data_IF_132161122376
#
_entry.id   IF_132161122376
#
_cell.length_a   1.000
_cell.length_b   1.000
_cell.length_c   1.000
_cell.angle_alpha   90.00
_cell.angle_beta   90.00
_cell.angle_gamma   90.00
#
_symmetry.space_group_name_H-M   'P 1'
#
loop_
_entity.id
_entity.type
_entity.pdbx_description
1 polymer ?
#
# COMPACT_ATOMS: atom_id res chain seq x y z
N UNK A 1 8.51 -19.25 0.67
CA UNK A 1 8.47 -18.97 -0.46
C UNK A 1 9.89 -18.38 -1.12
N UNK A 2 9.72 -18.20 -2.56
CA UNK A 2 10.61 -17.43 -3.30
C UNK A 2 9.47 -16.58 -3.75
N UNK A 3 9.66 -14.98 -4.08
CA UNK A 3 8.81 -14.11 -3.98
C UNK A 3 8.80 -13.52 -5.85
N UNK A 4 7.64 -14.78 -6.11
CA UNK A 4 7.18 -14.70 -7.48
C UNK A 4 6.22 -14.44 -7.29
N UNK A 5 5.17 -13.88 -8.50
CA UNK A 5 4.21 -13.84 -8.35
C UNK A 5 3.51 -14.98 -8.31
N UNK A 6 2.04 -14.94 -7.84
CA UNK A 6 1.08 -16.21 -7.73
C UNK A 6 0.20 -16.09 -8.88
N UNK A 7 0.38 -16.87 -9.43
CA UNK A 7 -0.38 -17.26 -10.97
C UNK A 7 -1.56 -18.76 -10.52
N UNK A 8 -2.74 -18.32 -10.82
CA UNK A 8 -3.85 -19.60 -10.51
C UNK A 8 -4.56 -19.07 -12.45
N UNK A 9 -3.97 -20.54 -12.62
CA UNK A 9 -4.67 -20.41 -14.62
C UNK A 9 -6.63 -20.72 -14.61
N UNK A 10 -6.66 -20.26 -15.54
CA UNK A 10 -8.23 -20.48 -15.43
C UNK A 10 -8.77 -21.68 -15.97
N UNK A 11 -7.71 -22.33 -16.49
CA UNK A 11 -8.22 -23.85 -16.68
C UNK A 11 -8.38 -24.48 -15.62
N UNK A 12 -7.17 -24.79 -14.94
CA UNK A 12 -7.25 -25.07 -13.40
C UNK A 12 -8.14 -24.82 -12.15
N UNK A 13 -8.67 -23.17 -12.38
CA UNK A 13 -9.72 -22.96 -11.82
C UNK A 13 -10.71 -23.56 -12.01
N UNK A 14 -11.33 -23.61 -13.34
CA UNK A 14 -12.74 -23.94 -13.74
C UNK A 14 -12.69 -25.62 -13.60
N UNK A 15 -11.29 -26.54 -13.61
CA UNK A 15 -11.47 -27.77 -12.83
C UNK A 15 -11.71 -27.87 -11.79
N UNK A 16 -10.99 -27.26 -11.22
CA UNK A 16 -11.33 -27.15 -9.41
C UNK A 16 -13.06 -26.72 -9.06
N UNK A 17 -13.47 -25.92 -9.71
CA UNK A 17 -14.69 -25.06 -9.33
C UNK A 17 -15.64 -26.91 -9.92
N UNK A 18 -15.49 -27.16 -11.05
CA UNK A 18 -16.31 -28.42 -11.30
C UNK A 18 -16.01 -29.53 -10.40
N UNK A 19 -14.81 -29.88 -9.55
CA UNK A 19 -14.87 -31.10 -8.96
C UNK A 19 -14.92 -30.68 -7.51
N UNK A 20 -15.22 -29.37 -6.92
CA UNK A 20 -15.51 -29.19 -5.59
C UNK A 20 -16.71 -28.36 -5.52
N UNK A 21 -17.56 -27.67 -6.55
CA UNK A 21 -18.79 -27.16 -6.64
C UNK A 21 -18.72 -26.08 -5.95
N UNK A 22 -18.14 -25.18 -5.92
CA UNK A 22 -18.14 -23.66 -5.71
C UNK A 22 -17.90 -22.64 -6.61
N UNK A 23 -18.51 -21.87 -6.74
CA UNK A 23 -18.73 -20.69 -7.45
C UNK A 23 -17.31 -19.48 -7.68
N UNK A 24 -17.13 -19.28 -8.85
CA UNK A 24 -16.51 -18.07 -8.92
C UNK A 24 -16.38 -17.00 -8.29
N UNK A 25 -17.75 -16.78 -7.98
CA UNK A 25 -18.24 -15.33 -6.93
C UNK A 25 -17.41 -15.68 -5.18
N UNK A 26 -17.28 -17.19 -4.52
CA UNK A 26 -16.75 -17.74 -3.58
C UNK A 26 -15.26 -17.36 -3.87
N UNK A 27 -14.56 -16.78 -4.61
CA UNK A 27 -13.18 -16.44 -4.89
C UNK A 27 -13.31 -14.87 -4.77
N UNK A 28 -14.18 -14.24 -4.83
CA UNK A 28 -14.21 -12.77 -4.75
C UNK A 28 -13.02 -12.53 -3.55
N UNK A 29 -12.10 -11.36 -3.60
CA UNK A 29 -11.30 -11.67 -2.42
C UNK A 29 -9.84 -11.90 -2.28
N UNK A 30 -10.23 -13.05 -3.14
CA UNK A 30 -8.73 -14.60 -3.05
C UNK A 30 -7.48 -13.53 -2.95
N UNK A 31 -6.94 -12.90 -3.80
CA UNK A 31 -5.69 -12.00 -3.71
C UNK A 31 -5.37 -11.20 -2.14
N UNK A 32 -6.11 -10.61 -1.59
CA UNK A 32 -6.33 -10.58 -0.67
C UNK A 32 -6.01 -11.49 0.48
N UNK A 33 -6.93 -12.10 0.51
CA UNK A 33 -6.54 -13.41 1.35
C UNK A 33 -5.81 -14.17 1.47
N UNK A 34 -5.28 -14.21 0.45
CA UNK A 34 -3.52 -14.66 0.20
C UNK A 34 -2.70 -13.87 0.28
N UNK A 35 -2.70 -12.63 0.51
CA UNK A 35 -1.77 -11.55 1.50
C UNK A 35 -1.96 -11.60 2.19
N UNK A 36 -3.31 -11.63 3.33
CA UNK A 36 -3.38 -11.73 4.82
C UNK A 36 -4.03 -12.96 4.89
N UNK A 37 -3.27 -14.57 5.01
CA UNK A 37 -3.86 -15.83 5.26
C UNK A 37 -4.08 -15.96 6.49
N UNK A 38 -4.60 -16.80 7.00
CA UNK A 38 -5.06 -17.10 8.70
C UNK A 38 -3.67 -17.96 9.04
N UNK A 39 -3.30 -19.01 8.14
CA UNK A 39 -2.23 -19.95 8.22
C UNK A 39 -1.63 -20.58 6.94
N UNK A 40 -0.22 -20.74 6.72
CA UNK A 40 0.79 -21.27 5.78
C UNK A 40 0.98 -22.40 6.12
N UNK A 41 0.57 -23.69 5.67
CA UNK A 41 1.27 -24.71 5.44
C UNK A 41 2.40 -25.39 4.48
N UNK A 42 3.17 -26.29 5.29
CA UNK A 42 4.18 -27.04 4.47
C UNK A 42 3.47 -28.15 4.10
N UNK A 43 3.31 -28.75 2.10
CA UNK A 43 2.99 -30.20 1.95
C UNK A 43 4.73 -31.07 2.27
N UNK A 44 4.21 -32.18 2.64
CA UNK A 44 5.47 -33.28 3.01
C UNK A 44 6.04 -33.32 1.45
N UNK A 45 7.39 -33.15 0.81
CA UNK A 45 7.84 -33.36 -0.16
C UNK A 45 8.11 -32.75 -1.44
N UNK A 46 7.58 -31.88 -1.74
CA UNK A 46 7.31 -31.56 -3.19
C UNK A 46 7.64 -29.55 -3.45
N UNK A 47 7.76 -29.01 -2.12
CA UNK A 47 8.17 -27.40 -1.74
C UNK A 47 6.91 -26.51 -2.57
N UNK A 48 5.67 -27.12 -2.05
CA UNK A 48 4.68 -26.62 -2.06
C UNK A 48 4.17 -26.05 -0.38
N UNK A 49 3.63 -24.82 -0.85
CA UNK A 49 2.82 -24.12 0.43
C UNK A 49 1.28 -24.35 0.60
N UNK A 50 0.83 -24.92 1.29
CA UNK A 50 -0.96 -24.38 1.45
C UNK A 50 -0.98 -23.03 2.19
N UNK A 51 -1.85 -22.07 1.85
CA UNK A 51 -2.47 -21.15 1.91
C UNK A 51 -4.04 -21.73 3.02
N UNK A 52 -4.19 -20.81 4.02
CA UNK A 52 -5.49 -21.30 4.76
C UNK A 52 -6.15 -19.65 4.70
N UNK A 53 -7.09 -19.61 3.51
CA UNK A 53 -7.63 -18.09 3.35
C UNK A 53 -8.81 -17.99 4.53
N UNK A 54 -9.12 -16.21 4.40
CA UNK A 54 -10.11 -16.15 5.01
C UNK A 54 -11.62 -15.89 4.34
N UNK A 55 -11.53 -16.67 3.24
CA UNK A 55 -12.74 -16.85 2.44
C UNK A 55 -13.54 -17.89 2.72
N UNK A 56 -14.85 -18.11 2.94
CA UNK A 56 -15.79 -19.49 2.94
C UNK A 56 -16.25 -20.18 1.50
N UNK A 57 -16.75 -21.16 1.07
CA UNK A 57 -17.31 -21.92 0.02
C UNK A 57 -19.05 -21.70 0.66
N UNK A 58 -19.63 -21.56 -0.30
CA UNK A 58 -21.24 -22.09 0.22
C UNK A 58 -21.65 -23.04 1.32
N UNK A 59 -20.28 -24.00 1.66
CA UNK A 59 -20.55 -25.02 2.75
C UNK A 59 -20.30 -24.51 4.34
N UNK A 60 -19.44 -22.92 4.14
CA UNK A 60 -19.00 -22.48 5.42
C UNK A 60 -17.46 -22.95 5.61
N UNK A 61 -16.47 -23.71 4.88
CA UNK A 61 -15.31 -23.97 5.08
C UNK A 61 -14.92 -22.84 4.43
N UNK A 62 -13.69 -22.69 5.08
CA UNK A 62 -12.20 -22.06 4.63
C UNK A 62 -11.67 -22.70 3.18
N UNK A 63 -11.77 -21.64 2.38
CA UNK A 63 -10.57 -21.98 1.01
C UNK A 63 -9.20 -22.22 1.79
N UNK A 64 -8.58 -23.40 1.03
CA UNK A 64 -7.32 -23.50 0.91
C UNK A 64 -6.70 -23.46 -0.42
N UNK A 65 -5.60 -22.48 -0.41
CA UNK A 65 -5.10 -22.63 -1.71
C UNK A 65 -3.48 -22.90 -1.78
N UNK A 66 -3.12 -24.01 -2.89
CA UNK A 66 -2.13 -24.68 -2.59
C UNK A 66 -1.33 -23.87 -3.78
N UNK A 67 0.32 -23.54 -3.24
CA UNK A 67 0.83 -22.91 -3.93
C UNK A 67 2.04 -23.69 -4.15
N UNK A 68 2.56 -23.76 -5.39
CA UNK A 68 3.87 -24.53 -5.60
C UNK A 68 4.82 -23.41 -6.70
N UNK A 69 6.25 -23.37 -5.99
CA UNK A 69 7.33 -23.33 -7.04
C UNK A 69 6.86 -24.03 -8.00
N UNK A 70 6.65 -23.25 -9.41
CA UNK A 70 6.66 -23.88 -10.21
C UNK A 70 7.62 -23.22 -11.75
N UNK A 71 7.81 -23.81 -13.04
CA UNK A 71 8.08 -23.10 -14.26
C UNK A 71 7.14 -22.91 -14.67
N UNK A 72 6.55 -21.63 -14.50
CA UNK A 72 5.32 -21.09 -15.85
C UNK A 72 6.06 -21.37 -17.24
N UNK A 73 5.33 -20.71 -18.40
CA UNK A 73 5.75 -21.11 -19.52
C UNK A 73 6.75 -20.07 -19.51
N UNK A 74 7.40 -18.91 -18.94
CA UNK A 74 8.44 -18.37 -19.32
C UNK A 74 9.20 -17.61 -17.46
N UNK A 75 8.80 -17.73 -16.53
CA UNK A 75 9.37 -17.52 -15.35
C UNK A 75 8.64 -18.73 -14.39
N UNK A 76 10.32 -18.51 -13.37
CA UNK A 76 9.49 -19.59 -11.71
C UNK A 76 8.61 -18.20 -11.06
N UNK A 77 7.52 -18.84 -11.06
CA UNK A 77 6.51 -18.37 -10.60
C UNK A 77 6.12 -19.42 -9.61
N UNK A 78 5.08 -18.72 -8.90
CA UNK A 78 4.59 -19.49 -7.52
C UNK A 78 2.94 -20.05 -7.86
N UNK A 79 3.12 -21.07 -8.57
CA UNK A 79 1.61 -21.67 -9.52
C UNK A 79 0.59 -21.97 -8.18
N UNK A 80 -0.48 -21.37 -8.23
CA UNK A 80 -1.46 -21.73 -7.36
C UNK A 80 -2.28 -22.93 -8.24
N UNK A 81 -1.91 -24.23 -7.83
CA UNK A 81 -2.49 -25.81 -8.56
C UNK A 81 -3.75 -26.07 -8.14
N UNK A 82 -3.93 -25.64 -6.61
CA UNK A 82 -5.77 -25.70 -6.30
C UNK A 82 -5.97 -25.13 -5.17
N UNK A 83 -7.55 -24.32 -5.87
CA UNK A 83 -8.17 -23.29 -4.72
C UNK A 83 -9.36 -24.34 -4.37
N UNK A 84 -9.57 -24.85 -2.96
CA UNK A 84 -11.04 -25.21 -3.03
C UNK A 84 -11.35 -25.15 -1.58
N UNK A 85 -12.76 -25.30 -1.04
CA UNK A 85 -12.96 -25.40 0.78
C UNK A 85 -12.01 -26.47 1.12
N UNK A 86 -11.85 -26.44 2.42
CA UNK A 86 -11.23 -27.56 3.08
C UNK A 86 -12.09 -27.61 4.57
N UNK A 87 -12.30 -29.21 4.77
CA UNK A 87 -12.91 -29.30 5.66
C UNK A 87 -12.05 -29.48 7.17
N UNK A 88 -12.98 -28.14 8.72
CA UNK A 88 -12.33 -28.04 9.33
C UNK A 88 -11.36 -28.76 9.98
N UNK A 89 -11.81 -30.10 10.32
CA UNK A 89 -10.79 -31.38 10.47
C UNK A 89 -9.44 -31.53 9.62
N UNK A 90 -9.18 -31.56 8.56
CA UNK A 90 -8.33 -31.73 7.81
C UNK A 90 -6.94 -30.53 8.43
N UNK A 91 -7.24 -29.41 8.38
CA UNK A 91 -6.76 -28.20 9.01
C UNK A 91 -6.31 -28.29 10.47
N UNK A 92 -7.18 -28.71 11.35
CA UNK A 92 -6.51 -29.31 12.73
C UNK A 92 -5.51 -30.09 12.65
N UNK A 93 -5.93 -31.41 11.79
CA UNK A 93 -5.05 -32.99 11.81
C UNK A 93 -3.43 -31.88 10.94
N UNK A 94 -3.33 -30.77 10.37
CA UNK A 94 -2.09 -30.09 9.54
C UNK A 94 -1.77 -29.59 10.55
N UNK A 95 -2.42 -28.71 11.93
CA UNK A 95 -1.81 -28.12 12.54
C UNK A 95 -0.96 -29.23 13.92
N UNK A 96 -1.67 -30.16 13.98
CA UNK A 96 -0.92 -31.10 14.58
C UNK A 96 0.27 -31.92 14.18
N UNK A 97 -0.06 -32.10 12.86
CA UNK A 97 1.59 -33.04 12.22
C UNK A 97 2.31 -31.99 12.07
N UNK A 98 2.39 -30.39 12.93
CA UNK A 98 3.82 -29.87 12.83
C UNK A 98 4.01 -28.94 11.28
N UNK A 99 2.75 -28.90 10.53
CA UNK A 99 3.22 -28.64 9.05
C UNK A 99 2.56 -27.19 8.55
N UNK A 100 2.69 -26.35 10.15
CA UNK A 100 2.36 -24.89 10.40
C UNK A 100 3.90 -24.18 9.82
N UNK A 101 3.95 -23.04 9.04
CA UNK A 101 5.06 -22.73 8.58
C UNK A 101 4.65 -20.80 8.80
N UNK A 102 3.59 -20.55 8.51
CA UNK A 102 3.31 -18.81 9.27
C UNK A 102 1.60 -19.38 9.69
N UNK A 103 1.70 -18.35 10.98
CA UNK A 103 0.11 -17.71 10.91
C UNK A 103 -0.03 -16.00 11.80
N UNK A 104 -0.97 -16.01 11.22
CA UNK A 104 -1.52 -15.14 12.02
C UNK A 104 -2.20 -15.41 13.39
N UNK A 105 -1.60 -15.27 14.54
CA UNK A 105 -2.12 -15.86 15.41
C UNK A 105 -3.73 -15.46 15.94
N UNK A 106 -4.23 -14.04 15.40
CA UNK A 106 -5.47 -13.94 15.84
C UNK A 106 -6.63 -14.56 15.09
N UNK A 107 -6.34 -14.42 13.86
CA UNK A 107 -7.14 -15.27 12.44
C UNK A 107 -7.35 -16.73 13.11
N UNK A 108 -6.12 -17.41 13.30
CA UNK A 108 -6.16 -18.54 13.53
C UNK A 108 -6.87 -19.17 14.58
N UNK A 109 -6.36 -18.61 15.86
CA UNK A 109 -7.49 -18.59 17.18
C UNK A 109 -8.76 -18.38 16.93
N UNK A 110 -9.73 -17.22 15.77
CA UNK A 110 -10.58 -17.13 15.69
C UNK A 110 -11.10 -18.27 14.57
N UNK A 111 -10.35 -18.66 13.96
CA UNK A 111 -10.72 -19.83 12.98
C UNK A 111 -10.83 -21.32 14.20
N UNK A 112 -10.24 -21.45 14.76
CA UNK A 112 -10.14 -22.39 15.97
C UNK A 112 -11.30 -22.59 16.80
N UNK A 113 -11.88 -21.34 17.00
CA UNK A 113 -12.85 -20.98 18.04
C UNK A 113 -14.47 -21.13 17.67
N UNK A 114 -14.23 -20.51 15.85
CA UNK A 114 -15.86 -20.46 15.10
C UNK A 114 -16.55 -21.75 14.56
N UNK A 115 -16.33 -22.87 15.70
CA UNK A 115 -17.07 -24.04 14.98
C UNK A 115 -18.71 -24.06 15.23
N UNK A 116 -19.16 -24.45 14.30
CA UNK A 116 -20.60 -25.27 14.91
C UNK A 116 -20.42 -26.72 15.28
N UNK A 117 -21.09 -26.55 16.48
CA UNK A 117 -21.31 -27.99 17.20
C UNK A 117 -20.27 -29.40 16.66
N UNK A 118 -19.83 -30.03 16.62
CA UNK A 118 -19.15 -31.13 16.24
C UNK A 118 -20.60 -32.27 15.61
N UNK A 119 -20.21 -32.44 14.26
CA UNK A 119 -21.13 -33.31 14.01
C UNK A 119 -20.42 -34.34 13.75
N UNK A 120 -21.04 -35.15 14.83
CA UNK A 120 -21.15 -36.71 15.28
C UNK A 120 -19.72 -37.26 14.98
N UNK A 121 -18.88 -37.09 15.74
CA UNK A 121 -17.54 -38.20 15.77
C UNK A 121 -16.45 -38.36 15.07
N UNK A 122 -15.89 -36.55 14.35
CA UNK A 122 -15.17 -36.81 13.70
C UNK A 122 -13.94 -35.79 14.22
N UNK A 123 -13.60 -34.90 15.76
CA UNK A 123 -12.79 -34.16 15.95
C UNK A 123 -12.94 -34.50 17.78
N UNK A 124 -11.64 -34.69 18.58
CA UNK A 124 -11.66 -34.92 19.79
C UNK A 124 -11.43 -33.74 20.47
N UNK A 125 -11.65 -33.30 21.36
CA UNK A 125 -11.76 -31.67 22.56
C UNK A 125 -10.19 -31.81 22.40
N UNK A 126 -9.58 -32.87 22.70
CA UNK A 126 -8.11 -33.45 22.85
C UNK A 126 -7.24 -32.65 21.72
N UNK A 127 -7.91 -32.77 20.79
CA UNK A 127 -7.38 -32.63 19.06
C UNK A 127 -7.09 -31.01 19.05
N UNK A 128 -8.40 -30.65 19.29
CA UNK A 128 -8.43 -29.31 19.24
C UNK A 128 -7.91 -28.26 20.15
N UNK A 129 -7.61 -28.87 21.35
CA UNK A 129 -6.68 -28.27 22.24
C UNK A 129 -5.31 -27.99 22.13
N UNK A 130 -4.86 -29.34 21.16
CA UNK A 130 -3.65 -29.52 20.62
C UNK A 130 -3.47 -28.89 19.51
N UNK A 131 -4.33 -28.44 19.02
CA UNK A 131 -4.04 -27.44 17.58
C UNK A 131 -3.96 -26.50 18.23
N UNK A 132 -4.38 -25.72 19.21
CA UNK A 132 -4.68 -24.38 19.58
C UNK A 132 -3.52 -23.93 20.07
N UNK A 133 -3.00 -24.95 20.63
CA UNK A 133 -1.58 -25.09 21.54
C UNK A 133 0.01 -24.92 20.37
N UNK A 134 -0.53 -25.41 19.63
CA UNK A 134 0.28 -25.72 18.27
C UNK A 134 0.24 -23.61 17.73
N UNK A 135 -0.93 -23.36 17.37
CA UNK A 135 -0.54 -22.00 17.07
C UNK A 135 -0.31 -20.29 17.73
N UNK A 136 -0.76 -20.93 19.17
CA UNK A 136 -0.31 -19.90 20.38
C UNK A 136 1.33 -19.91 20.93
N UNK A 137 1.93 -21.38 20.77
CA UNK A 137 3.33 -21.19 20.75
C UNK A 137 4.15 -21.26 19.63
N UNK A 138 3.51 -21.22 18.46
CA UNK A 138 4.15 -20.66 17.09
C UNK A 138 4.78 -19.62 17.12
N UNK A 139 6.00 -19.35 16.37
CA UNK A 139 7.14 -18.62 16.46
C UNK A 139 6.94 -17.74 14.56
N UNK A 140 6.72 -17.21 14.01
CA UNK A 140 6.56 -16.66 12.77
C UNK A 140 8.00 -16.41 12.78
N UNK A 141 8.75 -16.71 11.50
CA UNK A 141 10.07 -16.72 10.95
C UNK A 141 10.66 -15.37 10.21
N UNK A 142 11.13 -14.63 11.03
CA UNK A 142 11.53 -12.84 10.72
C UNK A 142 11.70 -13.42 8.96
N UNK A 143 10.56 -12.19 7.92
CA UNK A 143 10.48 -12.35 6.92
C UNK A 143 12.54 -11.11 6.63
N UNK A 144 13.09 -11.92 5.60
CA UNK A 144 14.31 -11.04 5.00
C UNK A 144 13.67 -10.70 3.90
N UNK A 145 13.34 -9.12 3.97
CA UNK A 145 12.83 -8.97 2.79
C UNK A 145 13.25 -8.37 1.44
N UNK A 146 14.16 -9.04 1.03
CA UNK A 146 14.98 -8.72 0.11
C UNK A 146 14.72 -8.76 -1.63
N UNK A 147 13.28 -8.89 -1.90
CA UNK A 147 13.24 -9.22 -2.99
C UNK A 147 11.97 -9.08 -3.87
N UNK A 148 11.30 -7.49 -3.21
CA UNK A 148 9.81 -6.81 -3.63
C UNK A 148 11.21 -5.51 -4.46
N UNK A 149 10.31 -5.34 -5.50
CA UNK A 149 11.10 -4.09 -6.46
C UNK A 149 10.70 -2.82 -5.51
N UNK A 150 9.67 -2.54 -5.41
CA UNK A 150 9.79 -1.00 -4.49
C UNK A 150 9.98 -1.56 -2.87
N UNK A 151 10.13 -2.67 -2.40
CA UNK A 151 11.55 -2.39 -1.43
C UNK A 151 12.89 -1.93 -2.27
N UNK A 152 13.22 -2.18 -3.04
CA UNK A 152 14.61 -2.19 -3.37
C UNK A 152 14.67 -0.50 -3.63
N UNK A 153 13.34 -0.01 -4.39
CA UNK A 153 13.46 1.24 -4.64
C UNK A 153 13.48 2.14 -3.70
N UNK A 154 12.46 1.63 -2.46
CA UNK A 154 12.20 2.00 -0.99
C UNK A 154 14.01 2.11 -0.42
N UNK A 155 14.58 1.05 -0.24
CA UNK A 155 15.60 0.95 0.19
C UNK A 155 16.87 2.43 -0.62
N UNK A 156 16.54 1.96 -1.88
CA UNK A 156 17.59 2.89 -2.54
C UNK A 156 17.05 4.37 -2.04
N UNK A 157 15.80 5.08 -1.92
CA UNK A 157 15.15 6.27 -1.25
C UNK A 157 15.95 6.41 -0.13
N UNK A 158 16.07 5.32 1.01
CA UNK A 158 16.28 5.87 2.18
C UNK A 158 18.00 5.75 2.78
N UNK A 159 18.47 4.91 1.44
CA UNK A 159 20.05 5.15 1.58
C UNK A 159 20.40 6.54 0.74
N UNK A 160 19.51 7.33 -0.15
CA UNK A 160 19.59 8.61 -0.80
C UNK A 160 19.76 9.46 0.59
N UNK A 161 18.60 9.13 0.97
CA UNK A 161 18.08 10.13 1.79
C UNK A 161 19.16 10.42 2.97
N UNK A 162 19.80 9.14 3.12
CA UNK A 162 20.55 9.08 4.89
C UNK A 162 22.43 9.76 4.15
N UNK A 163 22.36 8.81 2.68
CA UNK A 163 23.29 9.94 2.09
C UNK A 163 23.34 11.43 1.97
N UNK A 164 22.12 12.34 1.62
CA UNK A 164 21.88 13.32 1.97
C UNK A 164 22.46 14.56 2.99
N UNK A 165 21.51 13.77 3.58
CA UNK A 165 21.02 14.16 5.44
C UNK A 165 22.82 13.90 5.87
N UNK A 166 24.03 13.37 5.93
CA UNK A 166 24.88 13.04 5.92
C UNK A 166 25.84 14.32 5.56
N UNK A 167 25.82 14.79 3.96
CA UNK A 167 26.05 15.52 3.47
C UNK A 167 25.44 17.30 3.79
N UNK A 168 23.94 16.99 5.00
CA UNK A 168 23.92 17.96 5.11
C UNK A 168 24.17 18.28 6.62
N UNK A 169 24.53 17.41 7.35
CA UNK A 169 25.64 17.56 8.67
C UNK A 169 26.47 17.44 8.57
N UNK A 170 27.41 17.79 7.52
CA UNK A 170 28.81 18.34 7.06
C UNK A 170 28.66 20.00 6.18
N UNK A 171 27.84 20.13 5.98
CA UNK A 171 27.37 21.36 5.33
C UNK A 171 27.93 21.34 3.65
N UNK A 172 28.09 19.99 3.16
CA UNK A 172 28.28 19.63 1.77
C UNK A 172 26.97 19.24 0.72
N UNK A 173 25.54 19.64 2.09
CA UNK A 173 25.00 19.41 1.03
C UNK A 173 24.13 20.84 -0.08
N UNK A 174 23.83 20.52 -1.15
CA UNK A 174 23.91 22.14 -1.66
C UNK A 174 22.18 23.34 -1.72
N UNK A 175 22.40 24.09 -1.55
CA UNK A 175 21.73 24.94 -1.27
C UNK A 175 20.53 24.77 -1.77
N UNK A 176 19.01 24.76 -0.70
CA UNK A 176 17.71 24.60 -1.42
C UNK A 176 17.67 23.18 -1.46
N UNK A 177 18.34 22.24 -1.49
CA UNK A 177 18.03 20.90 -1.31
C UNK A 177 16.72 20.34 -0.65
N UNK A 178 15.74 19.93 -1.90
CA UNK A 178 14.66 18.84 -1.88
C UNK A 178 14.87 17.45 -0.82
N UNK A 179 14.59 16.82 0.21
CA UNK A 179 14.79 15.07 -0.04
C UNK A 179 13.53 14.64 0.10
N UNK A 180 13.59 14.16 -0.60
CA UNK A 180 12.67 13.23 -1.24
C UNK A 180 12.55 11.80 -0.52
N UNK A 181 11.11 11.53 -0.08
CA UNK A 181 11.01 10.58 1.07
C UNK A 181 10.15 9.59 0.39
N UNK A 182 9.66 9.12 -0.69
CA UNK A 182 9.27 8.31 -1.35
C UNK A 182 7.45 8.65 -1.50
N UNK A 183 7.34 7.42 -1.72
CA UNK A 183 5.57 7.97 -1.69
C UNK A 183 4.93 6.82 -0.52
N UNK A 184 3.38 7.47 -0.27
CA UNK A 184 3.10 6.55 0.97
C UNK A 184 2.64 4.97 0.95
N UNK A 185 3.34 3.96 1.16
CA UNK A 185 2.48 2.98 1.41
C UNK A 185 1.45 2.93 1.85
N UNK A 186 0.73 1.39 2.30
CA UNK A 186 -0.60 1.43 2.33
C UNK A 186 -0.85 1.44 3.58
N UNK A 187 0.20 1.91 4.65
CA UNK A 187 -0.38 1.92 5.91
C UNK A 187 -0.98 3.78 6.01
N UNK A 188 0.04 4.74 5.14
CA UNK A 188 -0.30 6.03 5.31
C UNK A 188 -1.27 6.16 4.23
N UNK A 189 -1.56 5.38 3.06
CA UNK A 189 -3.02 5.28 2.33
C UNK A 189 -4.19 4.97 2.86
N UNK A 190 -4.14 4.10 3.83
CA UNK A 190 -5.01 3.75 4.59
C UNK A 190 -5.48 4.81 5.30
N UNK A 191 -4.69 5.46 6.07
CA UNK A 191 -5.03 6.32 6.82
C UNK A 191 -5.40 7.86 6.14
N UNK A 192 -5.61 7.76 4.60
CA UNK A 192 -6.15 9.15 3.95
C UNK A 192 -5.09 9.79 3.36
N UNK A 193 -3.85 9.36 3.44
CA UNK A 193 -2.43 10.47 2.73
C UNK A 193 -2.97 9.93 1.82
N UNK A 194 -3.21 10.96 0.59
CA UNK A 194 -3.09 11.26 -0.68
C UNK A 194 -1.78 10.48 -1.23
N UNK A 195 -1.73 10.06 -2.44
CA UNK A 195 -0.67 8.92 -3.14
C UNK A 195 0.35 10.23 -3.87
N UNK A 196 0.75 11.02 -3.19
CA UNK A 196 1.43 12.19 -3.71
C UNK A 196 2.85 11.66 -3.14
N UNK A 197 4.12 12.56 -3.65
CA UNK A 197 5.79 12.70 -3.35
C UNK A 197 5.24 13.17 -1.59
N UNK A 198 6.30 12.70 -0.96
CA UNK A 198 6.47 13.02 0.46
C UNK A 198 8.03 13.65 0.35
N UNK A 199 8.10 14.86 0.89
CA UNK A 199 8.81 15.69 0.88
C UNK A 199 9.37 16.74 1.93
N UNK A 200 10.47 17.16 1.66
CA UNK A 200 10.76 17.75 2.80
C UNK A 200 12.28 18.77 2.76
N UNK A 201 12.19 19.91 2.97
CA UNK A 201 13.59 21.22 2.60
C UNK A 201 14.44 20.99 3.64
N UNK A 202 15.67 20.82 3.35
CA UNK A 202 16.89 20.54 4.01
C UNK A 202 16.71 21.85 4.93
N UNK A 203 16.67 23.40 4.94
CA UNK A 203 16.34 24.53 5.09
C UNK A 203 15.64 24.33 6.20
N UNK A 204 13.99 23.91 5.91
CA UNK A 204 13.35 23.29 7.20
C UNK A 204 13.54 21.67 8.45
N UNK A 205 14.44 21.39 7.61
CA UNK A 205 15.18 20.19 8.35
C UNK A 205 15.80 20.88 9.49
N UNK A 206 16.95 21.72 9.38
CA UNK A 206 17.72 22.84 10.08
C UNK A 206 17.09 23.90 11.04
N UNK A 207 15.88 24.27 10.31
CA UNK A 207 15.31 25.37 11.07
C UNK A 207 13.99 24.44 12.46
N UNK A 208 14.06 23.28 12.16
CA UNK A 208 13.78 22.58 13.14
C UNK A 208 14.19 22.00 14.18
N UNK A 209 15.42 21.49 13.35
CA UNK A 209 16.41 21.19 14.78
C UNK A 209 17.08 21.88 15.69
N UNK A 210 17.03 23.19 14.96
CA UNK A 210 17.31 24.51 15.93
C UNK A 210 16.52 25.32 16.52
N UNK A 211 15.12 24.61 16.75
CA UNK A 211 13.94 25.38 17.36
C UNK A 211 14.26 25.72 18.85
N UNK A 212 14.00 26.33 19.28
CA UNK A 212 14.83 26.84 20.70
C UNK A 212 13.91 25.34 22.01
N UNK A 213 12.18 25.54 21.13
CA UNK A 213 11.48 24.64 22.02
C UNK A 213 11.59 23.20 22.37
N UNK A 214 12.18 22.56 21.18
CA UNK A 214 12.27 21.40 20.79
C UNK A 214 13.44 21.06 20.04
N UNK A 215 14.61 21.37 20.68
CA UNK A 215 15.98 21.17 19.55
C UNK A 215 16.01 19.65 19.52
N UNK A 216 16.99 19.03 18.11
CA UNK A 216 17.44 17.85 17.82
C UNK A 216 18.02 17.83 17.21
N UNK A 217 19.60 16.82 17.57
CA UNK A 217 20.40 16.44 16.45
C UNK A 217 19.34 16.06 15.03
N UNK A 218 20.26 16.72 13.92
CA UNK A 218 19.46 16.22 12.71
C UNK A 218 19.96 14.47 12.42
N UNK A 219 20.87 14.25 12.51
CA UNK A 219 21.09 12.51 13.04
C UNK A 219 19.80 12.08 13.33
N UNK A 220 19.18 12.40 14.26
CA UNK A 220 17.53 12.08 14.59
C UNK A 220 16.75 11.23 13.59
N UNK A 221 17.03 12.33 12.61
CA UNK A 221 16.07 11.93 11.25
C UNK A 221 16.34 10.93 10.22
N UNK A 222 17.94 9.95 10.63
CA UNK A 222 18.29 8.74 10.11
C UNK A 222 17.07 7.87 9.99
N UNK A 223 17.15 7.32 8.59
CA UNK A 223 16.52 6.23 8.22
C UNK A 223 14.70 7.13 8.01
N UNK A 224 14.58 8.32 8.39
CA UNK A 224 13.21 8.64 8.15
C UNK A 224 12.37 8.13 7.17
N UNK A 225 12.45 8.33 5.90
CA UNK A 225 11.78 7.64 4.72
C UNK A 225 11.54 5.83 5.07
N UNK A 226 12.25 4.92 5.55
CA UNK A 226 11.35 4.01 6.42
C UNK A 226 10.92 3.87 7.47
N UNK A 227 10.88 5.12 8.60
CA UNK A 227 10.71 5.42 9.64
C UNK A 227 9.09 5.59 9.37
N UNK A 228 9.08 6.72 8.63
CA UNK A 228 7.23 7.23 7.93
C UNK A 228 6.39 6.03 7.05
N UNK A 229 7.18 5.10 6.39
CA UNK A 229 6.33 3.78 6.18
C UNK A 229 6.14 2.87 7.14
N UNK A 230 6.29 3.28 8.30
CA UNK A 230 6.57 2.13 9.69
C UNK A 230 5.85 2.84 10.72
N UNK A 231 4.71 3.60 10.85
CA UNK A 231 4.98 4.46 11.89
C UNK A 231 4.27 4.16 13.00
N UNK A 232 4.09 4.60 14.30
CA UNK A 232 3.63 4.40 15.76
C UNK A 232 2.40 4.36 15.75
N UNK A 233 1.64 5.74 14.91
CA UNK A 233 0.47 5.87 15.23
C UNK A 233 0.42 6.75 14.22
N UNK A 234 -0.76 7.84 14.00
CA UNK A 234 -1.00 8.52 12.75
C UNK A 234 -2.50 9.08 13.25
N UNK A 235 -2.29 10.51 13.17
CA UNK A 235 -3.19 11.20 13.74
C UNK A 235 -3.54 12.48 13.22
N UNK A 236 -5.25 12.83 13.34
CA UNK A 236 -5.95 13.89 12.77
C UNK A 236 -5.24 14.98 13.52
N UNK A 237 -4.90 15.78 12.58
CA UNK A 237 -3.97 17.42 12.80
C UNK A 237 -5.24 18.69 12.14
N UNK A 238 -6.20 19.46 13.02
CA UNK A 238 -6.68 20.65 12.46
C UNK A 238 -7.83 19.47 11.36
N UNK A 239 -7.75 20.02 10.58
CA UNK A 239 -8.20 19.56 9.27
C UNK A 239 -7.63 18.17 8.74
N UNK A 240 -8.35 17.16 9.15
CA UNK A 240 -7.26 15.62 8.60
C UNK A 240 -6.91 15.20 6.73
N UNK A 241 -8.02 16.44 5.99
CA UNK A 241 -7.74 16.48 4.62
C UNK A 241 -6.65 17.01 4.45
N UNK A 242 -6.43 17.97 5.06
CA UNK A 242 -5.09 19.05 4.72
C UNK A 242 -4.27 18.62 5.67
N UNK A 243 -3.99 18.05 6.58
CA UNK A 243 -2.96 17.79 7.47
C UNK A 243 -3.00 16.50 8.56
N UNK A 244 -1.73 15.86 8.85
CA UNK A 244 -1.93 14.62 9.74
C UNK A 244 -0.37 15.08 10.40
N UNK A 245 -0.42 14.05 11.88
CA UNK A 245 0.78 14.24 12.73
C UNK A 245 1.18 12.34 12.83
N UNK A 246 2.04 12.16 12.63
CA UNK A 246 2.45 10.92 12.10
C UNK A 246 3.88 10.44 13.52
N UNK A 247 3.81 9.68 14.45
CA UNK A 247 4.73 9.64 15.17
C UNK A 247 5.33 7.98 14.71
N UNK A 248 6.49 8.43 14.63
CA UNK A 248 7.60 7.58 13.79
C UNK A 248 8.51 6.61 15.19
N UNK A 249 8.98 5.96 15.08
CA UNK A 249 10.08 4.88 16.20
C UNK A 249 11.62 5.34 15.68
N UNK A 250 11.65 6.67 15.78
CA UNK A 250 12.88 7.29 16.29
C UNK A 250 12.82 8.59 17.46
N UNK A 251 13.77 8.73 18.46
CA UNK A 251 13.63 9.17 19.83
C UNK A 251 15.28 10.09 19.90
N UNK A 252 14.93 11.28 20.12
CA UNK A 252 15.95 12.07 21.53
C UNK A 252 15.37 12.71 22.25
N UNK A 253 15.96 12.20 23.13
CA UNK A 253 15.95 12.63 24.76
C UNK A 253 14.47 11.69 25.14
N UNK A 254 14.44 10.89 24.77
CA UNK A 254 13.08 9.91 25.45
C UNK A 254 12.26 10.31 24.93
N UNK A 255 12.39 10.96 23.95
CA UNK A 255 11.30 11.19 23.04
C UNK A 255 10.67 10.69 21.83
N UNK A 256 10.19 10.48 21.97
CA UNK A 256 9.21 10.03 19.83
C UNK A 256 9.79 11.48 19.04
N UNK A 257 10.00 10.95 17.64
CA UNK A 257 9.47 11.82 16.69
C UNK A 257 8.43 12.12 15.97
N UNK A 258 7.96 13.45 16.05
CA UNK A 258 6.77 13.62 15.25
C UNK A 258 7.54 14.07 14.19
N UNK A 259 6.18 13.86 13.45
CA UNK A 259 6.25 14.07 11.43
C UNK A 259 4.84 14.66 11.34
N UNK A 260 5.05 16.32 11.07
CA UNK A 260 3.79 16.74 10.85
C UNK A 260 3.79 17.25 9.13
N UNK A 261 2.45 16.15 8.95
CA UNK A 261 2.77 16.18 7.36
C UNK A 261 2.07 16.72 6.77
N UNK A 262 1.70 18.26 5.70
CA UNK A 262 0.68 18.58 5.34
C UNK A 262 0.34 17.84 3.79
N UNK A 263 -0.85 17.86 3.65
CA UNK A 263 -1.59 16.97 2.46
C UNK A 263 -1.81 18.15 1.29
N UNK A 264 -1.49 16.96 -0.26
CA UNK A 264 -1.76 18.00 -1.45
C UNK A 264 -1.43 19.21 -1.26
N UNK A 265 -0.45 19.71 -1.16
CA UNK A 265 0.01 20.94 -1.04
C UNK A 265 1.05 21.35 -2.37
N UNK A 266 0.55 22.40 -3.19
CA UNK A 266 0.60 22.83 -4.56
C UNK A 266 1.96 23.61 -4.17
N UNK A 267 2.94 23.19 -4.81
CA UNK A 267 4.84 23.44 -5.59
C UNK A 267 4.76 23.84 -7.16
N UNK A 268 4.93 24.54 -7.10
CA UNK A 268 5.09 25.06 -8.88
C UNK A 268 3.43 24.60 -9.19
N UNK A 269 4.07 23.54 -9.91
CA UNK A 269 3.03 22.58 -10.93
C UNK A 269 2.31 21.41 -10.21
N UNK A 270 3.71 20.99 -9.49
CA UNK A 270 2.94 19.55 -8.71
C UNK A 270 2.42 19.87 -7.58
N UNK A 271 1.71 18.61 -6.87
CA UNK A 271 0.82 18.27 -5.95
C UNK A 271 2.41 17.25 -4.83
N UNK A 272 2.37 17.91 -3.67
CA UNK A 272 3.35 16.96 -2.71
C UNK A 272 2.48 16.96 -1.38
N UNK A 273 2.61 15.65 -0.59
CA UNK A 273 2.84 15.35 0.73
C UNK A 273 3.82 16.00 1.52
N UNK A 274 4.04 17.60 2.16
CA UNK A 274 5.08 18.16 2.17
C UNK A 274 5.39 18.08 3.56
N UNK A 275 6.48 17.27 4.17
CA UNK A 275 6.76 17.77 5.67
C UNK A 275 6.99 19.00 6.41
N UNK A 276 6.42 19.44 7.54
CA UNK A 276 6.41 20.79 7.97
C UNK A 276 6.69 20.64 9.42
N UNK A 277 6.20 20.00 10.42
CA UNK A 277 6.37 19.83 11.87
C UNK A 277 7.87 18.54 11.79
N UNK A 278 8.73 18.78 12.50
CA UNK A 278 9.85 17.63 12.83
C UNK A 278 9.77 18.12 14.43
N UNK A 279 10.05 17.61 15.36
CA UNK A 279 10.03 17.78 16.72
C UNK A 279 10.14 16.45 17.65
N UNK A 280 10.89 16.13 18.79
CA UNK A 280 10.85 15.42 19.52
C UNK A 280 9.40 15.57 20.32
N UNK A 281 8.63 14.51 20.55
CA UNK A 281 7.19 14.76 21.25
C UNK A 281 7.37 13.52 22.42
N UNK A 282 7.02 14.30 23.71
CA UNK A 282 6.72 13.35 24.95
C UNK A 282 5.72 12.25 24.85
N UNK A 283 6.21 10.66 25.30
CA UNK A 283 5.28 9.75 24.73
C UNK A 283 3.51 9.99 25.58
N UNK A 284 3.82 10.39 26.59
CA UNK A 284 2.59 10.98 27.13
C UNK A 284 1.92 11.65 26.50
N UNK A 285 2.37 12.97 25.59
CA UNK A 285 1.01 13.82 25.10
C UNK A 285 0.93 13.38 23.84
N UNK A 286 1.36 12.40 22.75
CA UNK A 286 0.92 11.70 22.00
C UNK A 286 -0.22 10.23 22.65
N UNK A 287 -0.22 9.51 23.59
CA UNK A 287 -1.10 8.66 24.01
C UNK A 287 -1.94 9.58 24.40
N UNK A 288 -1.89 10.49 25.05
CA UNK A 288 -3.47 11.49 25.31
C UNK A 288 -4.38 11.53 24.36
N UNK A 289 -3.72 11.65 22.84
CA UNK A 289 -4.33 12.01 21.28
C UNK A 289 -4.91 10.72 20.90
N UNK A 290 -4.69 9.70 21.47
CA UNK A 290 -5.24 8.26 21.55
C UNK A 290 -7.17 8.33 22.42
N UNK A 291 -6.73 9.02 23.94
CA UNK A 291 -7.86 9.23 24.51
C UNK A 291 -8.48 9.71 24.09
N UNK A 292 -8.26 11.53 23.26
CA UNK A 292 -9.15 12.40 22.49
C UNK A 292 -9.90 11.45 21.49
N UNK A 293 -9.45 10.85 20.89
CA UNK A 293 -10.37 10.20 19.80
C UNK A 293 -9.90 10.78 18.14
N UNK A 294 -8.46 11.13 18.27
CA UNK A 294 -7.49 11.45 17.38
C UNK A 294 -7.31 10.35 16.18
N UNK A 295 -6.82 9.65 16.75
CA UNK A 295 -6.18 8.04 16.51
C UNK A 295 -6.76 7.71 15.06
N UNK A 296 -5.75 7.63 14.04
CA UNK A 296 -6.32 7.17 12.21
C UNK A 296 -6.05 5.70 12.46
N UNK A 297 -4.63 5.81 12.65
CA UNK A 297 -3.75 4.62 12.60
C UNK A 297 -2.85 4.13 13.73
N UNK A 298 -3.18 3.13 14.50
CA UNK A 298 -2.21 2.42 15.54
C UNK A 298 -1.12 1.05 15.45
N UNK A 299 -0.43 1.09 15.61
CA UNK A 299 0.35 -0.13 15.33
C UNK A 299 0.15 -0.23 17.30
N UNK A 300 -0.91 -1.01 17.56
CA UNK A 300 -1.09 -1.57 18.45
C UNK A 300 0.12 -2.08 19.30
N UNK A 301 0.95 -3.37 18.92
CA UNK A 301 1.67 -3.86 19.50
C UNK A 301 3.17 -3.21 19.90
N UNK A 302 3.48 -2.32 19.43
CA UNK A 302 4.60 -1.43 19.58
C UNK A 302 4.11 0.14 20.85
N UNK A 303 2.63 0.33 20.41
CA UNK A 303 2.36 1.16 21.71
C UNK A 303 1.90 0.73 22.84
N UNK A 304 1.07 -0.61 22.83
CA UNK A 304 1.59 -1.45 24.17
C UNK A 304 2.49 -1.77 24.90
N UNK A 305 3.61 -2.22 24.40
CA UNK A 305 4.93 -2.69 24.98
C UNK A 305 5.33 -0.96 25.39
N UNK A 306 5.37 0.32 24.86
CA UNK A 306 5.48 1.77 25.01
C UNK A 306 5.00 2.28 26.40
N UNK A 307 3.71 1.70 26.31
CA UNK A 307 2.46 2.08 27.24
C UNK A 307 3.02 1.21 28.83
N UNK A 308 3.21 -0.39 28.67
CA UNK A 308 3.78 -1.23 29.83
C UNK A 308 5.21 -0.77 30.07
N UNK A 309 6.11 0.10 29.37
CA UNK A 309 7.71 0.84 29.53
C UNK A 309 7.29 1.74 30.75
N UNK A 310 6.26 2.71 30.51
CA UNK A 310 5.99 3.94 31.17
C UNK A 310 5.19 3.12 32.68
N UNK A 311 4.45 2.34 32.91
CA UNK A 311 3.83 1.68 33.87
C UNK A 311 5.36 1.38 34.98
N UNK A 312 6.10 1.11 34.62
CA UNK A 312 7.05 0.86 35.03
C UNK A 312 7.87 2.35 36.08
N UNK A 313 8.01 2.88 34.94
CA UNK A 313 8.77 4.42 35.53
C UNK A 313 7.07 5.46 35.87
N UNK A 314 7.07 5.19 37.39
CA UNK A 314 6.12 5.86 38.40
C UNK A 314 5.85 7.27 38.14
N UNK A 315 6.83 8.52 37.90
CA UNK A 315 7.32 9.70 38.05
C UNK A 315 6.66 10.43 36.38
N UNK A 316 6.53 9.22 35.69
CA UNK A 316 5.55 10.26 34.13
C UNK A 316 3.82 9.69 34.47
N UNK A 317 3.34 8.46 35.77
CA UNK A 317 2.30 7.87 35.13
C UNK A 317 0.75 9.06 35.82
N UNK A 318 1.25 9.91 36.49
CA UNK A 318 0.62 10.87 37.02
C UNK A 318 -0.70 11.81 36.24
N UNK A 319 -0.01 12.03 34.78
CA UNK A 319 -0.75 12.59 33.49
C UNK A 319 -2.00 11.94 33.00
N UNK A 320 -1.59 10.86 32.80
CA UNK A 320 -2.63 9.54 31.66
C UNK A 320 -3.16 8.15 33.02
N UNK A 321 -4.88 8.46 32.50
CA UNK A 321 -5.15 7.01 32.22
C UNK A 321 -5.15 6.18 31.30
N UNK A 322 -3.24 5.24 31.72
CA UNK A 322 -2.91 4.66 30.82
C UNK A 322 -3.67 3.31 30.67
N UNK A 323 -5.24 2.96 31.58
CA UNK A 323 -5.81 1.84 31.92
C UNK A 323 -6.71 1.81 30.27
N UNK A 324 -7.87 3.51 30.35
CA UNK A 324 -8.37 4.07 29.58
C UNK A 324 -7.99 3.57 28.40
N UNK A 325 -6.53 4.22 28.21
CA UNK A 325 -5.87 4.46 26.43
C UNK A 325 -6.09 2.73 25.76
N UNK A 326 -5.74 2.07 27.06
CA UNK A 326 -5.15 0.52 26.52
C UNK A 326 -6.30 -0.22 26.07
N UNK A 327 -7.28 0.02 27.01
CA UNK A 327 -9.23 -0.11 26.33
C UNK A 327 -8.96 0.60 24.93
N UNK A 328 -9.09 1.82 24.32
CA UNK A 328 -9.19 2.14 23.40
C UNK A 328 -8.36 1.53 22.35
N UNK A 329 -6.92 1.51 22.39
CA UNK A 329 -6.18 0.83 21.31
C UNK A 329 -6.38 -0.58 21.34
N UNK A 330 -6.68 -1.28 22.28
CA UNK A 330 -7.47 -3.19 21.96
C UNK A 330 -8.43 -3.11 20.76
N UNK A 331 -9.59 -1.97 21.21
CA UNK A 331 -10.84 -2.01 20.16
C UNK A 331 -11.00 -1.02 19.12
N UNK A 332 -9.59 -0.30 18.77
CA UNK A 332 -9.60 0.71 17.61
C UNK A 332 -9.34 -0.46 16.58
N UNK A 333 -10.01 -0.24 15.29
CA UNK A 333 -10.24 -0.38 14.12
C UNK A 333 -8.94 0.26 12.94
N UNK A 334 -8.28 0.04 12.41
CA UNK A 334 -7.26 0.35 11.91
C UNK A 334 -8.10 0.49 10.62
N UNK A 335 -7.80 1.46 9.65
CA UNK A 335 -8.91 1.52 9.02
C UNK A 335 -8.43 0.75 7.39
N UNK A 336 -9.22 0.00 6.82
CA UNK A 336 -9.03 -0.25 5.15
C UNK A 336 -8.72 0.41 3.69
N UNK A 337 -7.53 0.08 3.06
CA UNK A 337 -7.38 1.10 2.70
C UNK A 337 -8.62 1.73 1.52
N UNK A 338 -8.82 2.88 1.53
CA UNK A 338 -9.81 3.69 0.69
C UNK A 338 -10.64 3.25 -0.72
N UNK A 339 -9.99 1.72 -0.99
CA UNK A 339 -10.56 1.15 -2.70
C UNK A 339 -11.76 0.96 -2.13
N UNK A 340 -12.62 1.50 -2.03
CA UNK A 340 -13.90 0.96 -1.97
C UNK A 340 -14.68 1.22 -3.62
N UNK A 341 -15.19 -0.06 -4.01
CA UNK A 341 -17.02 -0.29 -4.87
C UNK A 341 -16.81 0.55 -6.06
N UNK A 342 -16.42 -0.14 -7.12
CA UNK A 342 -16.76 0.55 -8.22
C UNK A 342 -18.37 0.09 -8.47
N UNK A 343 -18.98 0.61 -8.14
CA UNK A 343 -20.39 0.75 -8.71
C UNK A 343 -20.84 0.83 -9.84
N UNK A 344 -20.58 -0.18 -10.71
CA UNK A 344 -21.07 -0.37 -12.36
C UNK A 344 -22.92 0.49 -12.44
N UNK A 345 -22.89 1.91 -12.73
CA UNK A 345 -24.12 2.18 -12.54
C UNK A 345 -24.93 1.38 -13.64
N UNK A 346 -26.46 0.43 -13.42
CA UNK A 346 -26.97 0.08 -14.27
C UNK A 346 -27.45 0.91 -15.64
N UNK A 347 -26.74 1.12 -16.62
CA UNK A 347 -27.17 1.93 -17.73
C UNK A 347 -28.27 1.48 -18.53
N UNK A 348 -30.00 1.20 -17.45
CA UNK A 348 -30.78 0.94 -18.56
C UNK A 348 -31.52 1.89 -18.55
N UNK A 349 -31.57 2.89 -19.20
CA UNK A 349 -32.99 3.93 -19.87
C UNK A 349 -32.34 3.58 -21.83
N UNK A 350 -32.82 2.53 -22.25
CA UNK A 350 -33.95 2.98 -23.51
C UNK A 350 -34.92 4.29 -23.55
N UNK A 351 -34.91 5.43 -24.24
CA UNK A 351 -35.88 6.24 -24.19
C UNK A 351 -35.51 7.04 -25.63
N UNK A 352 -36.23 6.80 -26.82
CA UNK A 352 -36.52 7.24 -27.74
C UNK A 352 -36.56 8.62 -28.11
N UNK A 353 -35.82 9.59 -29.22
CA UNK A 353 -36.40 10.78 -29.25
C UNK A 353 -35.70 10.80 -31.21
N UNK A 354 -35.99 9.85 -32.22
CA UNK A 354 -35.97 10.23 -33.60
C UNK A 354 -36.96 10.82 -34.07
N UNK A 355 -36.92 12.02 -35.15
CA UNK A 355 -38.05 12.39 -35.57
C UNK A 355 -38.58 14.19 -35.07
N UNK A 356 -37.92 15.09 -35.40
CA UNK A 356 -38.15 15.90 -36.35
C UNK A 356 -37.27 17.56 -35.97
N UNK A 357 -36.81 17.74 -36.96
CA UNK A 357 -36.72 18.94 -37.93
C UNK A 357 -35.28 18.83 -38.88
N UNK A 358 -35.35 19.12 -40.28
CA UNK A 358 -34.74 19.68 -41.04
C UNK A 358 -34.34 20.98 -41.01
N UNK A 359 -33.22 21.68 -41.52
CA UNK A 359 -32.65 22.90 -42.06
C UNK A 359 -32.47 23.96 -41.24
N UNK A 360 -31.64 24.71 -40.92
CA UNK A 360 -30.91 25.47 -41.16
C UNK A 360 -29.44 25.62 -40.39
N UNK A 361 -28.48 25.40 -41.19
CA UNK A 361 -27.62 27.25 -41.85
C UNK A 361 -26.94 27.49 -41.12
N UNK A 362 -25.72 26.94 -40.99
CA UNK A 362 -24.29 27.78 -40.70
C UNK A 362 -24.50 28.23 -39.26
N UNK A 363 -24.07 28.13 -38.07
CA UNK A 363 -22.86 28.14 -37.53
C UNK A 363 -22.65 27.27 -36.65
N UNK A 364 -21.23 26.87 -36.51
CA UNK A 364 -20.77 25.45 -35.88
C UNK A 364 -20.39 25.86 -34.47
N UNK A 365 -21.48 25.23 -33.28
CA UNK A 365 -21.58 25.32 -32.30
C UNK A 365 -20.75 24.19 -32.11
N UNK A 366 -18.96 24.32 -31.67
CA UNK A 366 -18.14 22.77 -31.60
C UNK A 366 -18.93 22.38 -29.83
N UNK A 367 -19.78 21.40 -30.08
CA UNK A 367 -20.39 20.88 -28.81
C UNK A 367 -18.86 19.73 -28.56
N UNK A 368 -18.00 19.77 -27.32
CA UNK A 368 -16.66 18.96 -27.25
C UNK A 368 -17.19 17.52 -26.61
N UNK A 369 -17.81 16.91 -27.59
CA UNK A 369 -18.45 15.65 -27.78
C UNK A 369 -17.32 14.76 -28.18
N UNK A 370 -16.58 15.28 -29.56
CA UNK A 370 -15.67 14.05 -30.34
C UNK A 370 -14.74 15.11 -30.51
N UNK A 371 -13.45 14.87 -30.40
CA UNK A 371 -11.96 15.37 -30.12
C UNK A 371 -11.30 14.25 -30.57
N UNK A 372 -11.30 13.46 -31.33
CA UNK A 372 -10.70 12.21 -32.22
C UNK A 372 -9.01 12.07 -31.73
N UNK A 373 -8.41 13.50 -31.27
CA UNK A 373 -6.76 13.78 -31.28
C UNK A 373 -6.73 13.49 -29.90
N UNK A 374 -7.08 13.18 -28.95
CA UNK A 374 -6.77 12.47 -26.96
C UNK A 374 -7.07 10.95 -26.91
N UNK A 375 -7.83 10.56 -27.88
CA UNK A 375 -7.84 9.21 -28.21
C UNK A 375 -6.03 8.25 -28.43
N UNK A 376 -5.75 7.39 -27.61
CA UNK A 376 -4.82 6.20 -28.00
C UNK A 376 -4.72 5.79 -28.86
N UNK A 377 -3.79 6.66 -30.21
CA UNK A 377 -3.95 5.56 -31.84
C UNK A 377 -3.80 4.28 -31.81
N UNK A 378 -3.92 3.61 -32.34
CA UNK A 378 -4.06 2.58 -32.84
C UNK A 378 -2.51 1.74 -33.12
N UNK A 379 -1.39 2.64 -33.52
CA UNK A 379 -0.36 2.43 -33.54
C UNK A 379 0.24 2.01 -31.87
N UNK A 380 -0.04 3.18 -30.89
CA UNK A 380 0.68 3.52 -29.44
C UNK A 380 -0.28 2.20 -28.67
N UNK A 381 -1.34 1.67 -29.08
CA UNK A 381 -2.36 0.86 -28.63
C UNK A 381 -1.53 -0.44 -29.01
N UNK A 382 -0.63 -0.41 -30.15
CA UNK A 382 -0.80 -2.04 -30.46
C UNK A 382 1.09 -2.02 -29.69
N UNK A 383 1.99 -0.78 -29.77
CA UNK A 383 3.39 -0.62 -28.41
C UNK A 383 2.66 -0.96 -26.99
N UNK A 384 1.64 0.00 -26.41
CA UNK A 384 1.41 -0.24 -25.09
C UNK A 384 1.13 -2.17 -24.90
N UNK A 385 0.20 -2.68 -25.83
CA UNK A 385 -0.51 -4.04 -25.69
C UNK A 385 1.03 -4.83 -25.99
N UNK A 386 1.80 -4.21 -27.20
CA UNK A 386 3.38 -5.03 -27.01
C UNK A 386 3.96 -5.14 -25.87
N UNK A 387 4.33 -4.38 -25.12
CA UNK A 387 5.19 -3.92 -23.65
C UNK A 387 4.59 -4.66 -22.77
N UNK A 388 2.71 -4.79 -22.51
CA UNK A 388 2.19 -5.52 -21.81
C UNK A 388 2.00 -7.05 -21.91
N UNK A 389 2.51 -7.29 -23.30
CA UNK A 389 2.04 -8.77 -24.02
C UNK A 389 3.48 -9.29 -23.45
N UNK A 390 4.85 -8.68 -23.28
CA UNK A 390 6.10 -8.83 -22.87
C UNK A 390 5.92 -9.11 -21.30
N UNK A 391 4.65 -8.37 -20.41
CA UNK A 391 4.38 -9.20 -19.47
C UNK A 391 3.71 -10.41 -19.29
N UNK A 392 4.51 -11.71 -18.73
CA UNK A 392 3.97 -13.00 -18.72
C UNK A 392 2.97 -13.29 -17.19
N UNK A 393 3.00 -12.24 -16.67
CA UNK A 393 2.07 -12.03 -15.06
C UNK A 393 0.65 -11.08 -15.28
N UNK A 394 0.59 -10.64 -17.03
CA UNK A 394 -0.93 -10.14 -17.21
C UNK A 394 -1.67 -10.85 -17.67
N UNK A 395 -2.86 -11.13 -17.64
CA UNK A 395 -3.53 -12.00 -18.37
C UNK A 395 -4.34 -11.01 -19.50
N UNK A 396 -5.07 -11.72 -20.80
CA UNK A 396 -5.46 -10.90 -21.95
C UNK A 396 -6.68 -10.36 -21.11
N UNK A 397 -7.26 -10.28 -20.60
CA UNK A 397 -7.94 -9.27 -19.56
C UNK A 397 -7.67 -8.33 -18.97
N UNK A 398 -6.70 -8.84 -17.92
CA UNK A 398 -5.58 -7.42 -17.68
C UNK A 398 -5.09 -6.80 -18.60
N UNK A 399 -4.46 -7.37 -19.56
CA UNK A 399 -4.42 -6.26 -20.82
C UNK A 399 -5.09 -5.50 -21.21
N UNK A 400 -6.32 -6.07 -21.69
CA UNK A 400 -7.50 -5.21 -22.25
C UNK A 400 -7.87 -4.15 -21.32
N UNK A 401 -8.48 -4.65 -19.80
CA UNK A 401 -8.75 -3.75 -18.83
C UNK A 401 -7.80 -2.34 -18.66
N UNK A 402 -6.41 -2.98 -18.94
CA UNK A 402 -5.40 -1.53 -18.67
C UNK A 402 -5.38 -0.67 -20.13
N UNK A 403 -5.62 -1.34 -21.26
CA UNK A 403 -6.24 -0.55 -22.97
C UNK A 403 -7.35 -0.18 -22.67
N UNK A 404 -8.27 -0.68 -21.89
CA UNK A 404 -9.75 0.46 -21.83
C UNK A 404 -9.52 1.52 -20.73
N UNK A 405 -8.95 1.50 -19.29
CA UNK A 405 -8.38 2.54 -18.72
C UNK A 405 -7.59 3.19 -19.59
N UNK A 406 -6.70 2.96 -19.99
CA UNK A 406 -5.83 4.26 -20.55
C UNK A 406 -6.43 4.99 -22.21
N UNK A 407 -7.51 4.07 -22.87
CA UNK A 407 -8.36 5.01 -24.22
C UNK A 407 -8.53 6.44 -23.67
N UNK A 408 -8.88 7.07 -22.89
CA UNK A 408 -8.83 8.30 -22.45
C UNK A 408 -8.35 9.01 -22.50
N UNK A 409 -6.67 8.78 -22.75
CA UNK A 409 -5.85 9.38 -22.30
C UNK A 409 -4.44 9.36 -23.80
N UNK A 410 -3.94 10.86 -23.75
CA UNK A 410 -3.32 11.19 -24.97
C UNK A 410 -2.18 10.36 -25.23
N UNK A 411 -1.87 10.12 -26.27
CA UNK A 411 -0.38 9.04 -26.84
C UNK A 411 0.35 8.42 -25.63
N UNK A 412 0.81 10.54 -25.45
CA UNK A 412 2.21 10.72 -24.39
C UNK A 412 1.55 9.65 -23.21
N UNK A 413 0.90 9.83 -22.71
CA UNK A 413 0.58 9.90 -21.15
C UNK A 413 0.19 8.17 -21.26
N UNK A 414 -0.61 7.61 -22.46
CA UNK A 414 -1.05 6.06 -22.33
C UNK A 414 0.59 5.28 -22.57
N UNK A 415 1.08 5.83 -23.46
CA UNK A 415 2.73 5.09 -23.44
C UNK A 415 3.11 5.13 -21.83
N UNK A 416 3.39 6.42 -21.76
CA UNK A 416 4.34 6.30 -20.43
C UNK A 416 3.45 5.41 -18.89
N UNK A 417 2.07 5.29 -19.00
CA UNK A 417 1.20 4.56 -18.66
C UNK A 417 1.89 3.48 -18.92
N UNK A 418 1.58 2.68 -20.10
CA UNK A 418 1.70 1.26 -20.37
C UNK A 418 3.61 0.72 -20.31
N UNK A 419 4.56 2.15 -20.40
CA UNK A 419 5.98 1.37 -20.00
C UNK A 419 6.23 1.11 -18.58
N UNK A 420 5.73 2.30 -17.46
CA UNK A 420 5.69 2.41 -16.07
C UNK A 420 5.19 0.87 -15.78
N UNK A 421 3.60 0.48 -16.23
CA UNK A 421 2.93 -0.47 -15.83
C UNK A 421 3.71 -1.62 -16.11
N UNK A 422 4.26 -1.75 -17.22
CA UNK A 422 5.05 -2.77 -17.99
C UNK A 422 6.05 -3.57 -17.43
N UNK A 423 7.14 -2.16 -16.03
CA UNK A 423 7.92 -2.29 -15.43
C UNK A 423 7.70 -3.06 -14.26
N UNK A 424 6.30 -2.71 -13.84
CA UNK A 424 5.94 -2.87 -12.45
C UNK A 424 6.12 -1.75 -11.54
N UNK A 425 6.65 -0.94 -12.08
CA UNK A 425 6.87 0.58 -11.32
C UNK A 425 5.24 1.18 -10.84
N UNK A 426 4.69 0.92 -11.40
CA UNK A 426 3.19 1.50 -10.84
C UNK A 426 1.96 0.41 -11.02
N UNK A 427 0.77 0.62 -10.05
CA UNK A 427 -0.52 -0.45 -10.08
C UNK A 427 -1.40 0.48 -10.85
N UNK A 428 -2.39 0.31 -11.20
CA UNK A 428 -3.93 1.33 -11.94
C UNK A 428 -4.91 0.54 -11.72
N UNK A 429 -5.76 1.30 -11.14
CA UNK A 429 -6.17 2.82 -11.19
C UNK A 429 -5.41 3.52 -9.64
N UNK A 430 -4.68 2.77 -8.97
CA UNK A 430 -4.09 3.19 -7.48
C UNK A 430 -3.05 4.21 -7.37
N UNK A 431 -2.16 3.99 -8.58
CA UNK A 431 -1.23 5.05 -9.10
C UNK A 431 -1.47 6.16 -9.90
N UNK A 432 -2.95 6.29 -10.17
CA UNK A 432 -3.06 7.54 -11.47
C UNK A 432 -2.98 8.80 -10.99
N UNK A 433 -2.73 8.88 -10.29
CA UNK A 433 -2.27 10.79 -9.53
C UNK A 433 -0.78 10.78 -9.58
N UNK A 434 0.22 10.19 -9.03
CA UNK A 434 1.40 10.09 -9.34
C UNK A 434 1.74 9.86 -11.09
N UNK A 435 1.21 9.55 -12.17
CA UNK A 435 1.47 8.95 -13.21
C UNK A 435 0.50 10.29 -13.63
N UNK A 436 0.01 11.30 -13.45
CA UNK A 436 -0.75 12.18 -13.97
C UNK A 436 0.39 13.24 -13.82
N UNK A 437 0.64 13.36 -12.50
CA UNK A 437 2.10 14.28 -11.67
C UNK A 437 3.18 14.00 -12.56
N UNK A 438 3.98 12.92 -12.48
CA UNK A 438 4.90 12.49 -13.35
C UNK A 438 5.05 12.98 -15.20
N UNK A 439 3.59 12.84 -15.11
CA UNK A 439 3.32 13.81 -17.50
C UNK A 439 3.80 15.10 -17.14
N UNK A 440 2.79 15.67 -15.88
CA UNK A 440 2.69 17.40 -15.87
C UNK A 440 4.41 17.76 -15.65
N UNK A 441 4.99 17.05 -14.94
CA UNK A 441 6.57 17.24 -14.70
C UNK A 441 7.44 16.85 -15.91
N UNK A 442 6.99 15.72 -16.85
CA UNK A 442 7.77 15.57 -18.06
C UNK A 442 7.70 16.63 -19.31
N UNK A 443 5.94 17.65 -19.51
CA UNK A 443 6.18 18.59 -19.93
C UNK A 443 6.85 19.57 -19.73
N UNK A 444 6.74 20.37 -18.44
CA UNK A 444 7.39 21.39 -18.12
C UNK A 444 9.24 21.00 -18.05
N UNK A 445 9.53 20.01 -18.09
CA UNK A 445 10.55 20.28 -18.10
C UNK A 445 11.23 19.51 -19.43
N UNK A 446 10.33 19.92 -20.43
CA UNK A 446 10.60 19.52 -21.50
C UNK A 446 11.10 18.54 -22.02
N UNK A 447 10.91 16.93 -20.99
CA UNK A 447 11.20 15.48 -21.42
C UNK A 447 10.30 14.94 -21.66
N UNK A 448 11.12 13.79 -22.12
CA UNK A 448 10.45 12.31 -22.87
C UNK A 448 9.90 11.52 -21.51
N UNK A 449 8.32 11.46 -20.90
CA UNK A 449 8.51 10.62 -19.61
C UNK A 449 9.24 9.14 -19.79
N UNK A 450 8.95 8.62 -21.39
CA UNK A 450 9.64 7.61 -21.83
C UNK A 450 10.64 6.97 -21.22
N UNK A 451 11.97 8.18 -20.66
CA UNK A 451 13.02 8.02 -20.82
C UNK A 451 13.46 7.40 -19.12
N UNK A 452 12.12 7.75 -18.47
CA UNK A 452 12.68 7.14 -16.86
C UNK A 452 11.47 5.71 -16.43
N UNK A 453 12.48 5.00 -15.99
CA UNK A 453 11.95 3.66 -15.12
C UNK A 453 10.46 4.01 -14.41
N UNK A 454 10.42 4.98 -13.92
CA UNK A 454 9.12 4.93 -13.11
C UNK A 454 8.65 6.23 -13.12
N UNK A 455 7.42 6.57 -12.62
CA UNK A 455 7.03 7.84 -12.29
C UNK A 455 7.80 8.61 -11.49
N UNK A 456 8.33 7.80 -10.21
CA UNK A 456 9.16 8.46 -9.12
C UNK A 456 10.30 9.17 -9.31
N UNK A 457 10.79 8.18 -10.18
CA UNK A 457 12.13 8.25 -10.91
C UNK A 457 12.11 9.68 -11.57
N UNK A 458 11.05 9.92 -12.50
CA UNK A 458 11.06 11.20 -13.17
C UNK A 458 10.83 12.78 -12.38
N UNK A 459 9.44 12.28 -11.74
CA UNK A 459 9.84 12.75 -10.16
C UNK A 459 10.69 13.54 -9.74
N UNK A 460 11.01 13.03 -9.24
CA UNK A 460 12.63 13.24 -8.47
C UNK A 460 14.10 13.87 -8.83
N UNK A 461 13.44 13.20 -10.01
CA UNK A 461 14.86 14.15 -11.78
C UNK A 461 15.09 15.12 -11.75
N UNK A 462 13.31 15.70 -11.79
CA UNK A 462 13.35 16.79 -11.89
C UNK A 462 12.93 17.99 -11.01
N UNK A 463 12.46 17.67 -9.78
CA UNK A 463 12.38 17.99 -9.03
C UNK A 463 12.17 19.79 -8.72
N UNK A 464 13.75 19.69 -9.01
CA UNK A 464 14.48 21.49 -8.68
C UNK A 464 13.91 22.37 -9.91
N UNK A 465 13.22 22.32 -11.15
CA UNK A 465 12.78 22.70 -12.25
C UNK A 465 11.43 23.58 -11.38
N UNK A 466 10.99 23.14 -10.57
CA UNK A 466 9.60 23.26 -9.86
C UNK A 466 9.99 24.28 -8.33
N UNK A 467 10.66 24.46 -7.91
CA UNK A 467 10.97 25.23 -6.71
C UNK A 467 11.25 27.04 -7.29
N UNK A 468 10.22 27.52 -6.54
CA UNK A 468 10.11 28.74 -7.12
C UNK A 468 11.33 29.88 -7.18
N UNK A 469 11.43 29.99 -8.47
CA UNK A 469 12.55 30.73 -8.44
C UNK A 469 12.63 32.24 -7.69
N UNK A 470 13.15 32.43 -7.31
CA UNK A 470 13.19 33.86 -6.28
C UNK A 470 13.12 34.97 -7.35
N UNK A 471 11.98 34.95 -7.92
CA UNK A 471 11.96 36.22 -9.07
C UNK A 471 11.99 37.46 -8.00
N UNK A 472 12.86 38.14 -7.69
CA UNK A 472 13.03 39.30 -7.80
C UNK A 472 14.42 39.79 -6.69
N UNK A 473 15.43 40.18 -7.20
CA UNK A 473 16.71 41.12 -6.99
C UNK A 473 17.77 40.89 -8.26
N UNK A 474 16.75 41.37 -9.26
CA UNK A 474 17.58 42.28 -10.44
C UNK A 474 17.47 43.54 -11.26
N UNK A 475 16.91 44.67 -10.32
CA UNK A 475 16.70 46.00 -10.74
C UNK A 475 17.37 46.78 -10.22
N UNK A 476 18.39 47.34 -11.00
CA UNK A 476 19.30 48.59 -10.58
C UNK A 476 19.68 49.11 -9.77
#
# INVERSE_FOLDING_TARGET
MANYPMVLYGNKLIKKIKKHGYSILDLLNLPKSLAYPIAVFDTKGDGSRIALAEIKDHKGNNFVVSVRYGNGTQAEVNVITSVYGKLFESVVRWLRKGYLTYADKKKALAYLSGTPAPIAGALTEAELSHATKVVKDFQNQKIVEDNDIRYREFEAVNNQFNTELQQQIEGTLPKGHIYKLGIPNHILRSAGIPMLPIEMSASRASAKSKQDNHPFNLELLRDLPRLLNNPLAIFSYGDKTKAQNIIVEAQYDGKELLVGLHLSKQKGYIEVNDVRGLFPKDTYQWLNWIAQGKAIYLDKESIQEKMNQRRINLAEVAHLDLDAITKIVKDFQNPAEPYGKFQIGDNTQTKTLDEKQRKNGSQEVITHEDDLRYRLSKKDRSVVEGWLRKRNDLTEEEIAAFIEYTTPFDNKTALAMGRWFANGTIRLPEDQEMVIQAIKVSEIAKVDPLRYSSPIQLINTHSDKYSPKTRQLKKC
#
